data_IF_753214288353
#
_entry.id   IF_753214288353
#
_cell.length_a   1.000
_cell.length_b   1.000
_cell.length_c   1.000
_cell.angle_alpha   90.00
_cell.angle_beta   90.00
_cell.angle_gamma   90.00
#
_symmetry.space_group_name_H-M   'P 1'
#
loop_
_entity.id
_entity.type
_entity.pdbx_description
1 polymer ?
#
# COMPACT_ATOMS: atom_id res chain seq x y z
N UNK A 1 23.68 -24.59 -10.45
CA UNK A 1 25.34 -24.07 -12.15
C UNK A 1 23.99 -23.69 -12.63
N UNK A 2 24.46 -22.47 -13.31
CA UNK A 2 23.49 -21.74 -13.91
C UNK A 2 24.14 -22.52 -15.80
N UNK A 3 23.30 -21.99 -16.72
CA UNK A 3 23.20 -22.38 -17.95
C UNK A 3 24.57 -21.68 -18.46
N UNK A 4 24.76 -21.92 -20.00
CA UNK A 4 25.44 -20.72 -21.00
C UNK A 4 24.67 -19.55 -21.31
N UNK A 5 23.45 -20.02 -21.90
CA UNK A 5 22.30 -19.19 -21.89
C UNK A 5 21.95 -17.57 -20.83
N UNK A 6 21.83 -18.65 -19.23
CA UNK A 6 21.97 -17.85 -18.34
C UNK A 6 22.59 -17.03 -18.14
N UNK A 7 24.44 -17.63 -17.86
CA UNK A 7 25.47 -16.74 -17.64
C UNK A 7 25.89 -15.74 -19.05
N UNK A 8 25.16 -15.79 -19.87
CA UNK A 8 25.28 -14.56 -21.19
C UNK A 8 24.14 -13.30 -20.92
N UNK A 9 22.84 -14.05 -20.96
CA UNK A 9 21.91 -13.05 -20.16
C UNK A 9 22.36 -12.51 -18.63
N UNK A 10 22.94 -13.08 -17.86
CA UNK A 10 23.60 -12.37 -16.75
C UNK A 10 24.68 -11.64 -16.99
N UNK A 11 25.63 -11.51 -18.40
CA UNK A 11 26.50 -10.88 -18.44
C UNK A 11 26.63 -9.96 -19.44
N UNK A 12 24.63 -9.32 -19.74
CA UNK A 12 24.69 -8.72 -20.21
C UNK A 12 23.79 -6.93 -19.12
N UNK A 13 23.80 -7.85 -17.76
CA UNK A 13 23.21 -6.56 -16.59
C UNK A 13 24.58 -5.13 -17.03
N UNK A 14 23.61 -4.24 -16.66
CA UNK A 14 24.42 -3.20 -16.75
C UNK A 14 23.70 -2.20 -15.50
N UNK A 15 24.42 -2.40 -14.49
CA UNK A 15 24.15 -1.76 -13.11
C UNK A 15 24.09 -0.24 -13.46
N UNK A 16 24.73 0.47 -13.80
CA UNK A 16 24.78 1.94 -13.96
C UNK A 16 23.20 2.22 -14.72
N UNK A 17 23.07 1.44 -16.06
CA UNK A 17 21.45 1.70 -16.33
C UNK A 17 20.59 1.55 -15.53
N UNK A 18 20.64 0.50 -14.40
CA UNK A 18 19.75 0.30 -13.70
C UNK A 18 19.56 1.44 -12.59
N UNK A 19 20.76 1.74 -12.32
CA UNK A 19 21.03 2.97 -11.15
C UNK A 19 20.60 4.03 -11.78
N UNK A 20 20.64 4.34 -13.48
CA UNK A 20 19.70 5.72 -13.61
C UNK A 20 18.72 5.80 -13.29
N UNK A 21 18.25 4.35 -13.88
CA UNK A 21 16.46 4.08 -13.84
C UNK A 21 15.85 4.45 -12.44
N UNK A 22 16.59 4.15 -10.80
CA UNK A 22 16.67 4.17 -9.48
C UNK A 22 16.59 5.98 -9.45
N UNK A 23 17.67 6.45 -9.56
CA UNK A 23 18.01 8.16 -10.00
C UNK A 23 16.96 9.13 -10.61
N UNK A 24 16.14 8.16 -11.39
CA UNK A 24 15.03 9.25 -12.00
C UNK A 24 14.05 8.88 -11.45
N UNK A 25 13.25 7.54 -11.04
CA UNK A 25 12.09 7.59 -10.17
C UNK A 25 12.22 7.92 -9.33
N UNK A 26 13.07 7.95 -7.91
CA UNK A 26 12.95 8.17 -6.91
C UNK A 26 13.11 10.09 -6.56
N UNK A 27 12.63 10.73 -7.98
CA UNK A 27 12.60 12.16 -7.51
C UNK A 27 10.73 12.35 -7.84
N UNK A 28 10.43 11.64 -8.07
CA UNK A 28 8.83 11.49 -8.42
C UNK A 28 7.65 11.23 -7.45
N UNK A 29 7.26 11.90 -7.11
CA UNK A 29 6.03 11.80 -6.01
C UNK A 29 5.38 11.05 -7.06
N UNK A 30 5.20 9.53 -6.97
CA UNK A 30 3.93 8.26 -7.22
C UNK A 30 2.79 8.07 -7.09
N UNK A 31 2.35 8.83 -6.05
CA UNK A 31 1.32 8.90 -5.18
C UNK A 31 0.04 8.38 -6.27
N UNK A 32 -0.78 7.52 -6.64
CA UNK A 32 -2.03 6.97 -7.61
C UNK A 32 -2.60 8.26 -8.58
N UNK A 33 -2.62 8.46 -9.38
CA UNK A 33 -3.41 8.93 -10.02
C UNK A 33 -3.15 10.66 -10.41
N UNK A 34 -1.66 10.67 -9.46
CA UNK A 34 -1.10 12.11 -9.52
C UNK A 34 -0.36 12.24 -10.82
N UNK A 35 0.05 13.25 -11.68
CA UNK A 35 0.36 13.55 -12.35
C UNK A 35 2.42 13.03 -12.04
N UNK A 36 2.82 12.99 -11.18
CA UNK A 36 4.06 12.32 -10.74
C UNK A 36 4.17 10.52 -11.17
N UNK A 37 2.75 10.15 -11.15
CA UNK A 37 2.75 8.96 -11.02
C UNK A 37 2.85 8.90 -12.73
N UNK A 38 2.04 9.84 -13.20
CA UNK A 38 1.51 9.58 -14.74
C UNK A 38 3.18 9.70 -15.90
N UNK A 39 4.25 10.69 -15.07
CA UNK A 39 5.16 10.96 -15.43
C UNK A 39 5.92 9.49 -15.31
N UNK A 40 5.68 9.28 -14.09
CA UNK A 40 6.55 7.91 -14.02
C UNK A 40 6.39 6.61 -14.87
N UNK A 41 5.36 6.54 -15.89
CA UNK A 41 4.48 5.57 -16.68
C UNK A 41 4.92 6.34 -18.11
N UNK A 42 5.03 7.34 -18.26
CA UNK A 42 6.16 7.71 -19.52
C UNK A 42 7.84 7.80 -19.67
N UNK A 43 8.37 7.56 -18.52
CA UNK A 43 9.67 7.51 -18.54
C UNK A 43 9.71 5.69 -18.64
N UNK A 44 8.83 4.96 -18.18
CA UNK A 44 8.89 3.63 -18.44
C UNK A 44 8.87 3.27 -20.09
N UNK A 45 7.55 3.96 -20.52
CA UNK A 45 7.41 3.75 -21.80
C UNK A 45 8.54 4.45 -22.70
N UNK A 46 8.61 5.55 -22.42
CA UNK A 46 10.33 6.45 -23.35
C UNK A 46 11.31 5.39 -23.26
N UNK A 47 11.20 4.45 -22.08
CA UNK A 47 13.08 3.48 -22.48
C UNK A 47 12.36 2.57 -22.58
N UNK A 48 11.26 1.93 -22.81
CA UNK A 48 10.94 0.38 -23.57
C UNK A 48 10.66 1.12 -25.07
N UNK A 49 10.41 2.05 -25.34
CA UNK A 49 10.97 2.72 -27.03
C UNK A 49 12.23 2.93 -27.27
N UNK A 50 13.02 3.03 -26.51
CA UNK A 50 13.86 3.25 -26.56
C UNK A 50 14.98 1.78 -26.88
N UNK A 51 14.17 0.63 -26.10
CA UNK A 51 15.22 -0.54 -25.73
C UNK A 51 14.53 -1.53 -27.54
N UNK A 52 13.64 -0.83 -27.98
CA UNK A 52 12.79 -1.65 -28.96
C UNK A 52 11.96 -2.61 -28.35
N UNK A 53 11.34 -2.60 -27.13
CA UNK A 53 10.34 -3.58 -26.25
C UNK A 53 8.80 -2.85 -26.77
N UNK A 54 8.28 -3.96 -27.66
CA UNK A 54 6.77 -4.12 -28.19
C UNK A 54 6.06 -4.08 -26.11
N UNK A 55 5.02 -2.61 -26.37
CA UNK A 55 4.42 -2.41 -25.22
C UNK A 55 2.43 -2.07 -25.41
N UNK A 56 1.57 -2.76 -24.57
CA UNK A 56 0.33 -1.69 -24.04
C UNK A 56 0.06 -1.31 -22.99
N UNK A 57 -0.50 0.02 -23.29
CA UNK A 57 -0.90 0.72 -22.38
C UNK A 57 -2.33 0.41 -21.68
N UNK A 58 -2.73 0.53 -20.87
CA UNK A 58 -4.33 0.48 -19.91
C UNK A 58 -4.37 1.64 -19.32
N UNK A 59 -5.77 2.16 -18.88
CA UNK A 59 -6.20 3.29 -17.73
C UNK A 59 -7.82 2.80 -17.94
N UNK A 60 -8.06 2.96 -16.37
CA UNK A 60 -9.08 1.92 -16.07
C UNK A 60 -10.09 3.74 -14.75
N UNK A 61 -10.73 3.41 -14.71
CA UNK A 61 -11.32 3.88 -13.25
C UNK A 61 -11.26 3.06 -12.19
N UNK A 62 -10.38 3.39 -11.00
CA UNK A 62 -10.53 2.69 -9.49
C UNK A 62 -10.90 3.82 -8.28
N UNK A 63 -11.31 3.34 -7.19
CA UNK A 63 -11.33 3.83 -6.01
C UNK A 63 -10.21 3.97 -5.63
N UNK A 64 -9.55 5.72 -5.32
CA UNK A 64 -8.38 5.39 -4.90
C UNK A 64 -8.29 6.12 -3.68
N UNK A 65 -7.49 5.73 -2.45
CA UNK A 65 -7.56 7.03 -1.15
C UNK A 65 -6.71 7.62 -1.01
N UNK A 66 -6.62 8.68 -0.89
CA UNK A 66 -5.18 9.39 -0.74
C UNK A 66 -5.48 9.93 1.15
N UNK A 67 -4.57 9.64 1.64
CA UNK A 67 -4.73 9.83 3.05
C UNK A 67 -4.27 11.22 3.48
N UNK A 68 -5.04 12.03 4.30
CA UNK A 68 -5.00 13.55 4.08
C UNK A 68 -4.35 13.68 5.47
N UNK A 69 -5.05 14.83 6.25
CA UNK A 69 -4.31 14.89 7.53
C UNK A 69 -5.47 14.49 8.66
N UNK A 70 -4.77 14.65 9.74
CA UNK A 70 -5.37 13.86 11.42
C UNK A 70 -4.35 15.10 12.23
N UNK A 71 -5.76 14.69 13.52
CA UNK A 71 -5.18 15.17 14.60
C UNK A 71 -5.69 14.59 15.59
N UNK A 72 -5.12 14.08 16.89
CA UNK A 72 -5.07 13.12 18.08
C UNK A 72 -4.54 14.30 19.64
N UNK A 73 -5.64 14.68 19.82
CA UNK A 73 -5.33 15.27 21.27
C UNK A 73 -6.02 14.40 22.52
N UNK A 74 -5.58 14.39 23.38
CA UNK A 74 -5.59 13.88 25.01
C UNK A 74 -6.50 15.16 25.34
N UNK A 75 -7.36 15.00 26.28
CA UNK A 75 -8.10 16.23 26.35
C UNK A 75 -8.09 15.85 28.19
N UNK A 76 -8.04 14.77 28.49
CA UNK A 76 -7.87 14.00 30.17
C UNK A 76 -7.34 12.72 29.98
N UNK A 77 -6.24 12.48 31.16
CA UNK A 77 -6.45 13.26 32.14
C UNK A 77 -5.31 14.14 32.35
N UNK A 78 -4.28 14.51 31.68
CA UNK A 78 -3.19 15.36 30.91
C UNK A 78 -3.58 15.51 29.79
N UNK A 79 -3.72 16.84 29.47
CA UNK A 79 -4.33 17.90 28.33
C UNK A 79 -3.00 17.33 27.22
N UNK A 80 -2.74 16.75 26.02
CA UNK A 80 -1.56 16.40 24.94
C UNK A 80 -1.99 16.27 24.01
N UNK A 81 -1.14 17.05 22.78
CA UNK A 81 -1.17 16.78 21.21
C UNK A 81 -0.48 15.80 21.10
N UNK A 82 -1.21 14.81 20.46
CA UNK A 82 -0.37 13.69 19.73
C UNK A 82 -0.53 13.73 18.24
N UNK A 83 1.08 14.01 17.97
CA UNK A 83 1.62 14.02 16.03
C UNK A 83 1.16 12.39 15.92
N UNK A 84 0.23 12.35 15.05
CA UNK A 84 -0.25 11.37 13.85
C UNK A 84 -0.33 11.13 12.39
N UNK A 85 -0.85 10.11 11.91
CA UNK A 85 -1.06 10.41 10.20
C UNK A 85 -2.87 9.79 10.50
N UNK A 86 -2.93 9.69 9.83
CA UNK A 86 -4.39 8.74 8.83
C UNK A 86 -3.81 7.44 7.80
N UNK A 87 -4.65 6.74 7.35
CA UNK A 87 -4.66 5.64 6.02
C UNK A 87 -5.33 6.03 5.00
N UNK A 88 -4.90 5.15 3.90
CA UNK A 88 -5.90 5.01 2.43
C UNK A 88 -7.20 4.04 2.92
N UNK A 89 -8.48 4.57 3.13
CA UNK A 89 -9.47 3.73 3.25
C UNK A 89 -10.03 3.91 4.45
N UNK A 90 -9.16 4.96 5.02
CA UNK A 90 -10.00 4.95 6.92
C UNK A 90 -10.77 5.76 6.92
N UNK A 91 -11.78 6.00 7.55
CA UNK A 91 -12.94 6.76 7.40
C UNK A 91 -12.58 7.74 8.13
N UNK A 92 -12.92 9.08 7.41
CA UNK A 92 -13.15 10.80 7.52
C UNK A 92 -14.12 10.69 8.90
N UNK A 93 -13.39 11.20 10.08
CA UNK A 93 -14.33 11.88 10.66
C UNK A 93 -15.08 13.23 10.44
N UNK A 94 -16.02 13.56 10.98
CA UNK A 94 -16.71 14.67 10.51
C UNK A 94 -15.65 15.92 10.83
N UNK A 95 -16.41 17.42 10.53
CA UNK A 95 -15.64 18.48 10.92
C UNK A 95 -15.05 18.63 11.91
N UNK A 96 -16.19 18.53 13.26
CA UNK A 96 -16.12 18.84 13.91
C UNK A 96 -14.80 17.68 14.91
N UNK A 97 -15.07 16.26 14.03
CA UNK A 97 -13.94 15.16 14.73
C UNK A 97 -15.09 13.96 15.88
N UNK A 98 -14.37 13.22 16.61
CA UNK A 98 -14.61 12.58 17.59
C UNK A 98 -14.69 12.60 18.84
N UNK A 99 -15.69 12.57 19.72
CA UNK A 99 -14.68 12.71 21.48
C UNK A 99 -15.23 10.96 22.03
N UNK A 100 -13.79 10.40 22.53
CA UNK A 100 -13.97 9.02 23.14
C UNK A 100 -13.40 8.65 24.09
N UNK A 101 -13.54 8.07 24.59
CA UNK A 101 -12.65 6.91 25.49
C UNK A 101 -11.71 6.29 24.96
N UNK A 102 -10.48 6.46 25.33
CA UNK A 102 -9.29 5.51 24.74
C UNK A 102 -8.80 4.69 25.78
N UNK A 103 -8.78 3.17 24.86
CA UNK A 103 -8.74 1.99 25.27
C UNK A 103 -7.51 1.14 25.09
N UNK A 104 -6.55 0.73 25.98
CA UNK A 104 -5.57 0.24 25.45
C UNK A 104 -5.62 -1.35 25.21
N UNK A 105 -5.62 -1.86 24.05
CA UNK A 105 -5.81 -3.46 23.56
C UNK A 105 -4.69 -4.35 23.82
N UNK A 106 -3.77 -5.14 25.19
CA UNK A 106 -3.19 -5.22 25.19
C UNK A 106 -2.30 -6.68 24.40
N UNK A 107 -2.63 -6.59 23.33
CA UNK A 107 -2.20 -7.62 22.13
C UNK A 107 -1.58 -7.09 20.96
N UNK A 108 -0.41 -7.45 20.36
CA UNK A 108 0.12 -7.08 18.95
C UNK A 108 -0.12 -8.33 18.47
N UNK A 109 -0.83 -7.71 16.74
CA UNK A 109 -0.73 -8.71 15.67
C UNK A 109 0.65 -9.76 15.55
N UNK A 110 1.58 -9.37 15.48
CA UNK A 110 3.10 -9.97 15.62
C UNK A 110 2.52 -11.49 16.82
N UNK A 111 2.65 -10.81 17.90
CA UNK A 111 2.31 -12.26 18.84
C UNK A 111 1.13 -12.72 18.68
N UNK A 112 0.33 -12.28 17.70
CA UNK A 112 -0.77 -13.70 17.48
C UNK A 112 -0.37 -14.78 16.34
N UNK A 113 -0.16 -15.86 16.55
CA UNK A 113 -0.04 -17.05 15.45
C UNK A 113 -1.41 -17.44 15.31
N UNK A 114 -2.54 -16.25 15.49
CA UNK A 114 -3.93 -16.80 15.48
C UNK A 114 -4.32 -16.25 14.59
N UNK A 115 -5.71 -16.71 14.21
CA UNK A 115 -6.75 -16.16 13.19
C UNK A 115 -7.54 -15.03 13.29
N UNK A 116 -8.02 -13.85 12.31
CA UNK A 116 -8.79 -12.69 12.92
C UNK A 116 -9.77 -12.68 13.75
N UNK A 117 -10.49 -13.94 13.51
CA UNK A 117 -11.15 -14.34 15.21
C UNK A 117 -10.86 -13.89 16.11
N UNK A 118 -9.58 -14.72 16.43
CA UNK A 118 -8.79 -14.37 17.80
C UNK A 118 -8.57 -12.87 18.03
N UNK A 119 -8.30 -12.40 17.18
CA UNK A 119 -7.87 -10.52 17.45
C UNK A 119 -9.67 -9.98 17.93
N UNK A 120 -10.48 -10.60 17.52
CA UNK A 120 -11.93 -9.83 17.21
C UNK A 120 -12.53 -10.45 18.57
N UNK A 121 -12.50 -11.31 19.24
CA UNK A 121 -12.61 -11.67 20.94
C UNK A 121 -11.03 -11.20 21.75
N UNK A 122 -10.12 -10.64 21.45
CA UNK A 122 -9.80 -10.04 22.22
C UNK A 122 -9.89 -8.08 22.50
N UNK A 123 -10.08 -8.13 21.22
CA UNK A 123 -10.86 -6.72 21.46
C UNK A 123 -11.96 -6.54 22.31
N UNK A 124 -12.92 -7.56 21.83
CA UNK A 124 -14.14 -7.63 23.06
C UNK A 124 -13.64 -8.06 24.52
N UNK A 125 -12.67 -8.48 25.09
CA UNK A 125 -12.15 -8.60 26.24
C UNK A 125 -11.71 -7.51 26.80
N UNK A 126 -11.55 -6.51 26.11
CA UNK A 126 -11.03 -5.63 26.30
C UNK A 126 -11.90 -4.39 26.21
N UNK A 127 -13.05 -4.55 25.57
CA UNK A 127 -14.57 -4.00 25.96
C UNK A 127 -14.41 -2.98 24.66
N UNK A 128 -13.94 -3.17 24.10
CA UNK A 128 -13.55 -2.05 23.05
C UNK A 128 -14.98 -1.06 22.62
N UNK A 129 -16.14 -1.46 22.56
CA UNK A 129 -17.43 -1.56 22.21
C UNK A 129 -17.88 0.14 22.27
N UNK A 130 -17.83 1.03 21.38
CA UNK A 130 -18.19 2.17 21.74
C UNK A 130 -16.68 3.35 22.00
N UNK A 131 -15.94 2.43 21.89
CA UNK A 131 -14.27 3.41 22.54
C UNK A 131 -13.60 3.36 21.19
N UNK A 132 -12.04 4.24 21.49
CA UNK A 132 -11.39 4.07 20.69
C UNK A 132 -10.17 2.99 20.80
N UNK A 133 -9.79 2.74 20.03
CA UNK A 133 -8.93 1.37 20.79
C UNK A 133 -7.19 1.75 20.12
N UNK A 134 -6.48 1.36 21.46
CA UNK A 134 -5.07 2.29 21.38
C UNK A 134 -4.13 0.49 22.05
N UNK A 135 -3.23 0.50 20.26
CA UNK A 135 -2.63 -1.07 20.36
C UNK A 135 -1.55 -1.35 19.52
N UNK A 136 -0.32 -1.12 19.97
CA UNK A 136 1.08 -1.49 19.08
C UNK A 136 1.15 -2.70 17.74
N UNK A 137 1.86 -1.82 16.77
CA UNK A 137 1.95 -2.52 15.22
C UNK A 137 1.16 -1.40 14.38
N UNK A 138 1.60 -1.80 13.40
CA UNK A 138 0.94 -1.01 11.93
C UNK A 138 -0.42 -1.49 11.43
N UNK A 139 -0.95 -0.29 10.94
CA UNK A 139 -2.82 -0.33 10.52
C UNK A 139 -2.71 -1.47 9.10
N UNK A 140 -2.84 -2.61 9.29
CA UNK A 140 -3.22 -3.54 8.86
C UNK A 140 -4.57 -3.58 8.69
N UNK A 141 -5.11 -4.11 7.16
CA UNK A 141 -7.07 -4.12 7.52
C UNK A 141 -7.26 -4.92 8.04
N UNK A 142 -6.75 -6.70 8.40
CA UNK A 142 -7.11 -7.39 9.34
C UNK A 142 -7.69 -6.96 11.04
N UNK A 143 -6.62 -5.75 11.24
CA UNK A 143 -6.39 -5.68 12.89
C UNK A 143 -7.37 -4.37 12.38
N UNK A 144 -7.71 -3.35 11.64
CA UNK A 144 -8.67 -2.32 11.31
C UNK A 144 -10.10 -3.36 11.51
N UNK A 145 -10.23 -4.25 10.65
CA UNK A 145 -11.53 -5.07 10.37
C UNK A 145 -11.77 -5.76 11.63
N UNK A 146 -11.02 -6.05 12.43
CA UNK A 146 -11.70 -7.02 13.86
C UNK A 146 -11.29 -5.90 14.89
N UNK A 147 -10.86 -4.64 14.86
CA UNK A 147 -11.29 -4.00 16.02
C UNK A 147 -13.11 -2.99 15.89
N UNK A 148 -12.96 -2.76 14.24
CA UNK A 148 -14.39 -2.29 13.74
C UNK A 148 -15.95 -4.15 13.99
N UNK A 149 -15.37 -5.02 13.93
CA UNK A 149 -16.25 -6.08 14.10
C UNK A 149 -16.60 -6.32 15.64
N UNK A 150 -15.49 -5.83 16.56
CA UNK A 150 -15.66 -5.75 18.06
C UNK A 150 -16.36 -4.48 18.81
N UNK A 151 -17.03 -3.57 17.43
CA UNK A 151 -17.57 -2.34 17.89
C UNK A 151 -16.98 -0.93 18.11
N UNK A 152 -15.49 -0.59 17.68
CA UNK A 152 -14.84 0.52 17.78
C UNK A 152 -15.30 1.57 17.34
N UNK A 153 -15.11 2.72 17.71
CA UNK A 153 -15.28 3.62 16.87
C UNK A 153 -13.63 4.56 15.98
N UNK A 154 -12.57 3.93 16.65
CA UNK A 154 -11.87 4.14 15.53
C UNK A 154 -10.85 3.32 16.51
N UNK A 155 -9.04 3.23 15.32
CA UNK A 155 -8.12 2.62 16.26
C UNK A 155 -6.87 3.71 15.68
N UNK A 156 -5.90 3.77 16.98
CA UNK A 156 -4.75 4.40 16.93
C UNK A 156 -3.46 3.46 17.21
N UNK A 157 -3.11 3.04 16.47
CA UNK A 157 -1.85 1.97 16.11
C UNK A 157 -0.35 2.87 16.43
N UNK A 158 0.08 2.01 17.43
CA UNK A 158 1.32 2.53 17.79
C UNK A 158 2.87 1.74 17.15
N UNK A 159 2.97 2.70 16.15
CA UNK A 159 4.40 2.89 15.56
C UNK A 159 5.59 1.75 16.08
N UNK A 160 6.48 0.97 15.37
CA UNK A 160 7.31 -0.04 15.91
C UNK A 160 8.82 0.82 16.72
N UNK A 161 8.67 2.20 15.74
CA UNK A 161 9.87 3.13 16.10
C UNK A 161 9.00 4.16 16.12
N UNK A 162 9.45 4.96 16.30
CA UNK A 162 9.21 7.00 15.98
C UNK A 162 9.24 7.35 14.39
N UNK A 163 8.70 6.59 13.77
CA UNK A 163 8.73 6.83 12.10
C UNK A 163 6.94 6.61 11.84
N UNK A 164 6.29 7.08 11.40
CA UNK A 164 5.04 7.30 10.86
C UNK A 164 5.30 6.51 9.73
N UNK A 165 4.08 5.15 9.67
CA UNK A 165 4.05 4.70 8.29
C UNK A 165 2.66 4.24 7.54
N UNK A 166 3.05 5.09 6.32
CA UNK A 166 1.71 5.08 5.50
C UNK A 166 1.45 3.63 4.91
N UNK A 167 -0.52 3.29 5.61
CA UNK A 167 -0.82 1.99 5.66
C UNK A 167 -2.45 2.20 4.49
N UNK A 168 -2.42 1.24 4.36
CA UNK A 168 -4.20 0.66 3.80
C UNK A 168 -4.94 -0.09 4.32
N UNK A 169 -5.64 0.46 5.08
CA UNK A 169 -6.78 -0.34 5.89
C UNK A 169 -7.55 -1.26 5.23
N UNK A 170 -8.04 -1.48 3.94
CA UNK A 170 -9.04 -1.54 3.51
C UNK A 170 -9.61 -3.31 3.34
N UNK A 171 -9.03 -4.21 3.44
CA UNK A 171 -9.57 -5.65 3.11
C UNK A 171 -10.06 -6.15 1.88
N UNK A 172 -10.55 -4.98 1.47
CA UNK A 172 -10.83 -5.40 -0.51
C UNK A 172 -9.83 -5.35 -1.57
N UNK A 173 -9.60 -6.46 -1.93
CA UNK A 173 -8.56 -6.15 -3.23
C UNK A 173 -8.67 -5.65 -4.91
N UNK A 174 -8.25 -4.75 -4.70
CA UNK A 174 -8.69 -3.50 -6.18
C UNK A 174 -10.03 -2.51 -5.98
N UNK A 175 -10.61 -2.02 -6.99
CA UNK A 175 -11.78 -1.55 -7.18
C UNK A 175 -13.34 -2.65 -6.35
N UNK A 176 -13.89 -2.07 -5.42
CA UNK A 176 -15.12 -2.72 -4.38
C UNK A 176 -16.18 -2.81 -5.67
N UNK A 177 -16.71 -4.11 -5.84
CA UNK A 177 -18.14 -4.36 -6.28
C UNK A 177 -19.20 -3.97 -4.90
N UNK A 178 -19.95 -3.73 -5.91
CA UNK A 178 -21.28 -3.08 -4.93
C UNK A 178 -21.43 -4.40 -3.69
N UNK A 179 -21.04 -5.88 -3.59
CA UNK A 179 -21.27 -6.54 -2.61
C UNK A 179 -19.97 -6.26 -1.50
N UNK A 180 -18.26 -6.12 -2.39
CA UNK A 180 -17.72 -5.99 -1.31
C UNK A 180 -17.39 -5.02 -0.73
N UNK A 181 -18.18 -3.54 -1.28
CA UNK A 181 -18.02 -2.07 -0.58
C UNK A 181 -18.43 -2.45 1.23
N UNK A 182 -19.10 -2.59 1.63
CA UNK A 182 -19.37 -3.14 2.53
C UNK A 182 -18.23 -3.21 3.46
N UNK A 183 -16.94 -4.25 2.82
CA UNK A 183 -15.98 -4.69 3.40
C UNK A 183 -14.51 -3.18 3.70
N UNK A 184 -15.09 -2.03 3.20
CA UNK A 184 -14.56 -1.15 3.29
C UNK A 184 -14.92 -0.62 4.62
N UNK A 185 -13.69 -0.06 5.54
CA UNK A 185 -13.74 0.04 7.18
C UNK A 185 -14.36 1.35 6.89
N UNK A 186 -15.73 1.26 8.01
CA UNK A 186 -16.75 2.18 8.55
C UNK A 186 -16.14 2.48 10.37
N UNK A 187 -14.73 2.44 10.40
CA UNK A 187 -14.03 2.75 11.49
C UNK A 187 -12.92 4.21 11.40
N UNK A 188 -11.96 4.83 11.69
CA UNK A 188 -11.04 5.42 11.56
C UNK A 188 -9.81 5.18 12.35
N UNK A 189 -9.05 4.71 11.14
CA UNK A 189 -7.68 4.39 11.89
C UNK A 189 -6.91 5.47 11.71
N UNK A 190 -5.89 5.60 12.78
CA UNK A 190 -4.48 6.66 12.62
C UNK A 190 -3.29 5.67 13.31
N UNK A 191 -2.27 6.19 12.96
CA UNK A 191 -1.26 6.10 14.03
C UNK A 191 -0.38 7.12 14.35
N UNK A 192 0.31 6.40 15.69
CA UNK A 192 1.10 7.69 16.41
C UNK A 192 2.61 7.05 16.43
N UNK A 193 3.26 7.71 16.71
CA UNK A 193 5.16 7.14 17.01
C UNK A 193 4.98 6.74 18.68
N UNK A 194 6.10 5.63 18.24
CA UNK A 194 6.23 4.68 19.43
C UNK A 194 6.60 5.44 20.72
N UNK A 195 7.16 6.41 21.07
CA UNK A 195 7.28 7.34 22.33
C UNK A 195 6.10 8.17 22.50
N UNK A 196 5.13 8.40 21.88
CA UNK A 196 3.74 9.15 22.43
C UNK A 196 2.94 7.91 22.54
N UNK A 197 2.79 7.13 21.65
CA UNK A 197 2.08 5.60 22.13
C UNK A 197 2.11 5.14 23.32
N UNK A 198 3.67 5.01 24.01
CA UNK A 198 4.05 4.32 24.86
C UNK A 198 3.62 5.20 26.22
N UNK A 199 3.17 6.41 26.46
CA UNK A 199 2.85 7.58 26.76
C UNK A 199 0.95 7.64 27.57
N UNK A 200 0.55 7.26 26.24
CA UNK A 200 -1.06 7.07 26.10
C UNK A 200 -1.20 5.80 26.60
N UNK A 201 -0.53 4.66 26.41
CA UNK A 201 -0.61 3.23 27.46
C UNK A 201 -0.46 3.56 28.64
N UNK A 202 0.48 4.72 29.04
CA UNK A 202 0.78 4.74 30.43
C UNK A 202 -0.24 5.04 31.39
N UNK A 203 -0.56 6.31 30.45
CA UNK A 203 -1.99 6.87 30.81
C UNK A 203 -3.64 6.02 31.20
N UNK A 204 -3.52 4.86 29.84
CA UNK A 204 -4.73 4.03 30.08
C UNK A 204 -4.86 3.43 31.00
N UNK A 205 -3.53 2.77 31.64
CA UNK A 205 -3.43 1.95 32.94
C UNK A 205 -3.64 2.81 34.09
N UNK A 206 -3.11 3.72 34.23
CA UNK A 206 -4.13 4.54 35.49
C UNK A 206 -5.25 5.34 35.59
N UNK A 207 -6.02 5.34 34.26
CA UNK A 207 -7.30 5.24 34.37
C UNK A 207 -7.79 5.85 32.60
N UNK A 208 -9.24 6.00 33.02
CA UNK A 208 -9.97 6.74 31.88
C UNK A 208 -8.76 7.73 30.99
N UNK A 209 -8.67 7.67 29.69
CA UNK A 209 -8.42 8.69 29.27
C UNK A 209 -9.41 9.23 28.30
N UNK A 210 -9.55 10.24 27.86
CA UNK A 210 -10.48 10.84 26.69
C UNK A 210 -9.38 11.35 25.60
N UNK A 211 -9.74 11.54 24.28
CA UNK A 211 -9.07 12.15 23.39
C UNK A 211 -10.69 12.51 22.65
N UNK A 212 -9.63 13.48 21.36
CA UNK A 212 -9.95 14.18 20.66
C UNK A 212 -9.51 13.67 19.24
N UNK A 213 -10.38 12.42 18.85
CA UNK A 213 -9.75 12.58 17.17
C UNK A 213 -10.10 13.19 15.91
N UNK A 214 -9.77 13.92 15.03
CA UNK A 214 -10.24 14.37 13.79
C UNK A 214 -9.05 13.54 12.56
N UNK A 215 -9.90 13.07 12.08
CA UNK A 215 -8.79 12.34 10.52
C UNK A 215 -9.71 12.32 8.96
N UNK A 216 -8.92 12.89 8.01
CA UNK A 216 -9.23 13.21 6.28
C UNK A 216 -8.64 12.37 5.81
N UNK A 217 -9.40 11.28 4.81
CA UNK A 217 -9.02 10.25 3.63
C UNK A 217 -9.83 11.28 2.74
N UNK A 218 -9.32 11.24 1.69
CA UNK A 218 -9.58 11.64 0.20
C UNK A 218 -9.83 10.51 -1.14
N UNK A 219 -11.39 9.84 -0.69
CA UNK A 219 -11.65 8.71 -1.10
C UNK A 219 -12.54 8.76 -2.55
N UNK A 220 -12.16 8.84 -3.79
CA UNK A 220 -12.74 8.74 -4.48
C UNK A 220 -12.71 8.24 -6.03
N UNK A 221 -13.41 7.91 -7.19
CA UNK A 221 -13.27 7.17 -8.17
C UNK A 221 -11.89 7.87 -8.87
N UNK A 222 -10.58 7.68 -9.44
CA UNK A 222 -9.88 8.12 -10.35
C UNK A 222 -9.48 7.33 -11.50
N UNK A 223 -8.95 8.11 -12.45
CA UNK A 223 -8.53 7.26 -13.52
C UNK A 223 -6.93 7.09 -13.32
N UNK A 224 -6.39 5.57 -13.84
CA UNK A 224 -5.01 5.17 -13.07
C UNK A 224 -4.39 4.22 -14.41
N UNK A 225 -3.12 4.49 -14.88
CA UNK A 225 -2.67 3.96 -16.12
C UNK A 225 -1.73 3.11 -15.26
N UNK A 226 -1.37 1.93 -16.22
CA UNK A 226 -0.66 0.87 -16.28
C UNK A 226 0.36 0.29 -17.63
N UNK A 227 1.31 -0.36 -17.69
CA UNK A 227 2.10 -0.58 -18.91
C UNK A 227 2.28 -1.75 -18.68
N UNK A 228 2.42 -2.73 -19.79
CA UNK A 228 2.74 -4.22 -20.16
C UNK A 228 3.47 -4.19 -21.00
N UNK A 229 4.88 -4.47 -21.28
CA UNK A 229 5.84 -4.83 -22.01
C UNK A 229 5.40 -6.36 -22.34
N UNK A 230 5.71 -6.67 -23.85
CA UNK A 230 5.16 -7.75 -24.24
C UNK A 230 6.77 -8.67 -25.38
N UNK A 231 7.42 -9.18 -24.69
CA UNK A 231 8.63 -9.93 -25.49
C UNK A 231 8.15 -10.98 -25.45
N UNK A 232 7.75 -11.01 -26.99
CA UNK A 232 7.45 -12.62 -27.58
C UNK A 232 8.40 -13.24 -27.75
N UNK A 233 8.10 -14.82 -27.05
CA UNK A 233 9.09 -15.73 -27.26
C UNK A 233 9.00 -16.75 -28.40
N UNK A 234 10.06 -17.65 -28.98
CA UNK A 234 10.02 -18.47 -30.25
C UNK A 234 8.99 -19.75 -30.13
N UNK A 235 9.11 -20.43 -29.44
CA UNK A 235 8.26 -21.60 -29.51
C UNK A 235 6.83 -21.94 -29.35
N UNK A 236 6.38 -20.91 -28.13
CA UNK A 236 5.47 -21.20 -27.64
C UNK A 236 5.05 -19.41 -27.01
N UNK A 237 4.86 -18.73 -27.95
CA UNK A 237 4.85 -17.09 -28.24
C UNK A 237 3.11 -16.86 -27.39
N UNK A 238 2.24 -17.73 -27.31
CA UNK A 238 0.94 -17.69 -26.52
C UNK A 238 1.04 -17.99 -24.85
N UNK A 239 1.76 -18.66 -24.62
CA UNK A 239 2.65 -18.90 -23.07
C UNK A 239 3.14 -17.72 -22.74
N UNK A 240 2.80 -17.05 -21.53
CA UNK A 240 3.69 -16.28 -21.32
C UNK A 240 4.08 -17.06 -19.61
N UNK A 241 5.62 -15.98 -19.22
CA UNK A 241 5.86 -15.87 -18.05
C UNK A 241 5.40 -14.48 -17.64
N UNK A 242 4.59 -14.00 -16.17
CA UNK A 242 4.07 -12.36 -15.71
C UNK A 242 5.43 -12.20 -14.81
N UNK A 243 6.53 -11.16 -14.90
CA UNK A 243 6.91 -10.27 -14.22
C UNK A 243 6.46 -9.07 -13.99
N UNK A 244 6.18 -8.14 -12.61
CA UNK A 244 5.84 -7.72 -12.13
C UNK A 244 6.65 -6.75 -10.94
N UNK A 245 5.82 -5.07 -10.83
CA UNK A 245 6.10 -4.69 -9.69
C UNK A 245 5.08 -3.57 -10.41
N UNK A 246 4.78 -2.51 -9.04
CA UNK A 246 4.00 -1.33 -9.02
C UNK A 246 4.80 -0.32 -8.68
N UNK A 247 4.17 0.95 -10.14
CA UNK A 247 5.02 1.90 -10.27
C UNK A 247 4.17 3.15 -9.02
N UNK A 248 3.17 2.96 -8.28
CA UNK A 248 2.96 4.13 -7.79
C UNK A 248 3.17 3.65 -6.42
N UNK A 249 3.65 4.84 -5.28
CA UNK A 249 4.35 4.52 -4.16
C UNK A 249 3.91 5.69 -3.10
N UNK A 250 3.85 5.73 -2.13
CA UNK A 250 3.99 6.43 -1.25
C UNK A 250 4.83 7.72 -1.06
N UNK A 251 4.06 8.40 -1.78
CA UNK A 251 5.25 9.52 -2.29
C UNK A 251 6.55 9.03 -3.17
N UNK A 252 7.65 9.49 -2.66
CA UNK A 252 9.01 9.31 -3.36
C UNK A 252 9.18 7.72 -3.83
N UNK A 253 9.36 6.95 -2.80
CA UNK A 253 9.06 5.43 -2.76
C UNK A 253 10.42 4.42 -3.18
N UNK A 254 11.32 5.17 -2.84
CA UNK A 254 12.74 4.75 -3.65
C UNK A 254 12.72 3.09 -3.19
N UNK A 255 12.65 2.82 -2.40
CA UNK A 255 12.94 1.34 -2.04
C UNK A 255 11.68 0.55 -2.08
N UNK A 256 10.25 1.07 -2.14
CA UNK A 256 8.66 0.16 -2.47
C UNK A 256 8.63 1.57 -3.14
N UNK A 257 8.64 1.13 -5.00
CA UNK A 257 9.14 0.47 -5.40
C UNK A 257 9.67 0.90 -6.45
N UNK A 258 11.05 1.98 -6.38
CA UNK A 258 11.55 2.15 -7.73
C UNK A 258 13.19 1.65 -7.94
N UNK A 259 13.67 0.67 -6.73
CA UNK A 259 14.53 -0.25 -7.00
C UNK A 259 14.00 -1.44 -7.65
N UNK A 260 12.98 -1.61 -7.41
CA UNK A 260 11.73 -3.13 -8.63
C UNK A 260 11.84 -2.96 -9.96
N UNK A 261 11.19 -1.59 -9.73
CA UNK A 261 10.37 -0.98 -11.35
C UNK A 261 12.27 -0.35 -12.07
N UNK A 262 13.20 -0.31 -12.04
CA UNK A 262 14.19 0.10 -12.45
C UNK A 262 15.23 -1.75 -12.84
N UNK A 263 14.79 -2.69 -11.75
CA UNK A 263 15.69 -3.81 -12.35
C UNK A 263 14.49 -4.53 -13.20
N UNK A 264 12.82 -3.67 -13.25
CA UNK A 264 11.91 -4.61 -14.58
C UNK A 264 12.62 -3.86 -15.84
N UNK A 265 13.12 -2.61 -15.74
CA UNK A 265 12.84 -1.85 -17.47
C UNK A 265 14.64 -2.90 -17.54
N UNK A 266 15.50 -2.81 -17.02
CA UNK A 266 16.51 -3.46 -17.57
C UNK A 266 16.26 -4.83 -17.65
N UNK A 267 15.37 -5.51 -16.93
CA UNK A 267 15.06 -6.85 -17.37
C UNK A 267 14.41 -7.14 -18.75
N UNK A 268 13.52 -6.20 -19.23
CA UNK A 268 12.87 -5.79 -19.93
C UNK A 268 14.17 -5.78 -21.56
N UNK A 269 14.78 -4.46 -21.13
CA UNK A 269 16.04 -4.41 -22.17
C UNK A 269 16.74 -5.59 -22.49
N UNK A 270 17.38 -6.29 -21.50
CA UNK A 270 18.21 -8.08 -21.74
C UNK A 270 17.32 -8.81 -22.64
N UNK A 271 15.90 -8.94 -21.83
CA UNK A 271 14.95 -10.05 -22.71
C UNK A 271 14.70 -9.95 -24.03
N UNK A 272 14.55 -8.47 -24.23
CA UNK A 272 14.04 -8.53 -25.75
C UNK A 272 15.14 -8.34 -26.80
N UNK A 273 16.37 -7.98 -26.21
CA UNK A 273 17.71 -8.63 -26.63
C UNK A 273 17.79 -10.14 -27.39
N UNK A 274 17.56 -10.77 -26.17
CA UNK A 274 17.56 -12.19 -26.41
C UNK A 274 16.05 -13.24 -26.50
N UNK A 275 15.44 -12.28 -27.27
CA UNK A 275 13.99 -13.09 -27.10
C UNK A 275 14.02 -14.07 -27.79
N UNK A 276 14.81 -14.49 -29.41
CA UNK A 276 15.11 -15.62 -29.83
C UNK A 276 15.59 -16.91 -29.12
N UNK A 277 15.84 -16.73 -27.93
CA UNK A 277 16.45 -17.72 -27.24
C UNK A 277 15.04 -17.86 -26.03
N UNK A 278 14.24 -17.33 -26.04
CA UNK A 278 13.24 -17.68 -24.93
C UNK A 278 11.87 -18.75 -25.79
N UNK A 279 11.76 -19.56 -24.95
CA UNK A 279 11.03 -20.13 -25.73
C UNK A 279 9.28 -20.07 -25.35
N UNK A 280 8.72 -19.66 -24.06
CA UNK A 280 7.71 -18.66 -24.12
C UNK A 280 8.31 -17.20 -23.89
N UNK A 281 6.78 -16.55 -24.24
CA UNK A 281 6.94 -14.93 -23.92
C UNK A 281 7.02 -14.21 -22.56
N UNK A 282 7.35 -13.35 -22.34
CA UNK A 282 7.35 -12.25 -20.89
C UNK A 282 6.17 -11.53 -20.98
N UNK A 283 5.53 -11.20 -19.97
CA UNK A 283 5.18 -10.09 -20.29
C UNK A 283 5.32 -9.45 -18.56
N UNK A 284 6.08 -8.01 -19.10
CA UNK A 284 6.76 -7.26 -17.91
C UNK A 284 5.92 -5.94 -17.02
N UNK A 285 5.45 -5.90 -16.37
CA UNK A 285 4.25 -4.98 -15.87
C UNK A 285 4.38 -4.19 -14.57
N UNK A 286 3.97 -2.75 -14.43
CA UNK A 286 4.33 -1.58 -13.51
C UNK A 286 3.03 -1.40 -13.14
N UNK A 287 2.27 -2.01 -11.84
CA UNK A 287 1.11 -1.67 -11.68
C UNK A 287 0.77 -0.04 -11.01
N UNK A 288 -0.47 0.81 -11.79
CA UNK A 288 -0.92 1.44 -10.48
C UNK A 288 -1.75 1.03 -9.13
N UNK A 289 -2.37 1.73 -8.12
CA UNK A 289 -3.08 1.66 -7.27
C UNK A 289 -2.84 0.50 -6.31
N UNK A 290 -1.22 0.29 -6.06
CA UNK A 290 -1.17 -0.85 -5.02
C UNK A 290 -1.01 -0.66 -3.74
N UNK A 291 -0.53 0.66 -3.67
CA UNK A 291 -0.73 1.25 -1.91
C UNK A 291 -1.94 2.28 -1.48
N UNK A 292 -2.84 2.78 -2.68
CA UNK A 292 -3.80 3.94 -2.55
C UNK A 292 -4.75 3.46 -2.99
N UNK A 293 -4.85 2.24 -3.74
CA UNK A 293 -5.78 1.30 -4.39
C UNK A 293 -6.01 -0.03 -3.84
N UNK A 294 -5.25 -0.32 -3.13
CA UNK A 294 -5.15 -2.11 -2.92
C UNK A 294 -4.94 -2.96 -4.04
N UNK A 295 -3.81 -2.73 -4.69
CA UNK A 295 -3.81 -3.77 -5.92
C UNK A 295 -4.56 -3.39 -7.63
N UNK A 296 -5.08 -2.50 -7.15
CA UNK A 296 -6.21 -2.25 -8.32
C UNK A 296 -6.27 -2.39 -9.34
N UNK A 297 -4.47 -2.01 -10.33
CA UNK A 297 -4.55 -2.13 -11.55
C UNK A 297 -4.28 -3.92 -11.80
N UNK A 298 -3.58 -4.41 -10.78
CA UNK A 298 -3.33 -6.06 -11.04
C UNK A 298 -4.31 -7.14 -10.68
N UNK A 299 -5.42 -6.25 -9.84
CA UNK A 299 -6.76 -7.12 -9.74
C UNK A 299 -7.21 -7.06 -10.89
N UNK A 300 -7.24 -5.89 -11.63
CA UNK A 300 -8.56 -5.32 -12.84
C UNK A 300 -7.64 -6.04 -14.26
N UNK A 301 -6.46 -6.12 -14.12
CA UNK A 301 -5.76 -6.96 -15.20
C UNK A 301 -5.97 -8.41 -15.08
N UNK A 302 -5.71 -9.13 -13.85
CA UNK A 302 -6.26 -10.66 -13.58
C UNK A 302 -7.94 -10.97 -14.00
N UNK A 303 -8.86 -9.75 -13.38
CA UNK A 303 -10.35 -10.10 -14.00
C UNK A 303 -10.79 -9.71 -15.37
N UNK A 304 -9.86 -9.45 -15.97
CA UNK A 304 -10.13 -8.39 -17.66
C UNK A 304 -9.42 -8.99 -18.76
N UNK A 305 -8.09 -9.61 -18.56
CA UNK A 305 -7.26 -10.80 -19.21
C UNK A 305 -7.14 -11.92 -19.37
N UNK A 306 -8.42 -12.75 -18.70
CA UNK A 306 -8.18 -14.31 -18.53
C UNK A 306 -9.24 -14.94 -18.01
#
# INVERSE_FOLDING_TARGET
MLTKDEEKILSELDIDEAWGHVEHLSKLDKTSATQGERDAHEYVRAKLDEYGVPYKTYEFDSLISHPKEASLNVISPTPMEVECITHAFSKSTSEEGMEAELVFVPVSPSSLHTGLGDLVEEYKKAEVKGKVTLMFGVASPAVVWAAQKAGALAQVHICGRDVLHEMIVTTVWGTPTPESAKRIPDITAVSVKRSDGEKLVEMAKKGPVKIHLKARSDTRWRRIPFTVAEIEGRDEPEQFMLVHGHMDSWYLGTTDNCTGNAALLELARILERNKGDLRRSVRITWWSGHSTGRYSASTWYADNMF
#
